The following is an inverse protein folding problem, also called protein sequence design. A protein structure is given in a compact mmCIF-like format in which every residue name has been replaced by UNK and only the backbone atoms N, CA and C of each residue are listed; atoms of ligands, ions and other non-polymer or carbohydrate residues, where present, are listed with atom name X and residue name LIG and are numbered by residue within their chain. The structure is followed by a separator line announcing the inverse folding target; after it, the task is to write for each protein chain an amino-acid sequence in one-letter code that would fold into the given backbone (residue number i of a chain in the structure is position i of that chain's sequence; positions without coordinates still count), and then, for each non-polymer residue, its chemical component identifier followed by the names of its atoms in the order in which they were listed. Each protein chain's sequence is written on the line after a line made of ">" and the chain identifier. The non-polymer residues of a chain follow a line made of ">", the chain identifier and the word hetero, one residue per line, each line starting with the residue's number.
data_IF_505740110465
#
_entry.id   IF_505740110465
#
_cell.length_a   1.000
_cell.length_b   1.000
_cell.length_c   1.000
_cell.angle_alpha   90.00
_cell.angle_beta   90.00
_cell.angle_gamma   90.00
#
_symmetry.space_group_name_H-M   'P 1'
#
loop_
_entity.id
_entity.type
_entity.pdbx_description
1 polymer ?
#
# COMPACT_ATOMS: atom_id res chain seq x y z
N UNK A 1 -26.89 14.15 -27.85
CA UNK A 1 -26.08 15.64 -28.49
C UNK A 1 -26.67 15.26 -29.53
N UNK A 2 -28.02 15.68 -30.14
CA UNK A 2 -28.20 16.05 -31.67
C UNK A 2 -27.51 16.91 -32.53
N UNK A 3 -27.49 18.41 -31.86
CA UNK A 3 -26.71 19.36 -32.16
C UNK A 3 -25.15 19.59 -32.85
N UNK A 4 -24.60 19.03 -31.97
CA UNK A 4 -22.98 19.14 -32.19
C UNK A 4 -23.17 18.10 -33.57
N UNK A 5 -23.69 16.98 -33.65
CA UNK A 5 -23.49 16.11 -35.08
C UNK A 5 -24.01 17.12 -36.20
N UNK A 6 -24.73 17.85 -36.06
CA UNK A 6 -25.39 18.81 -36.92
C UNK A 6 -24.44 20.01 -37.53
N UNK A 7 -23.73 20.27 -36.46
CA UNK A 7 -22.31 21.50 -36.83
C UNK A 7 -21.12 20.60 -37.00
N UNK A 8 -21.50 18.90 -37.64
CA UNK A 8 -19.86 18.50 -37.73
C UNK A 8 -18.92 18.03 -37.43
N UNK A 9 -19.24 18.29 -35.97
CA UNK A 9 -18.17 18.01 -34.91
C UNK A 9 -18.33 16.57 -34.57
N UNK A 10 -16.91 15.74 -34.55
CA UNK A 10 -16.84 14.32 -34.32
C UNK A 10 -15.92 14.69 -32.71
N UNK A 11 -16.64 14.55 -31.62
CA UNK A 11 -16.18 14.41 -30.57
C UNK A 11 -15.93 13.02 -30.01
N UNK A 12 -14.80 12.66 -30.14
CA UNK A 12 -14.30 11.77 -28.86
C UNK A 12 -13.85 12.10 -27.14
N UNK A 13 -13.00 11.37 -26.86
CA UNK A 13 -12.28 11.22 -25.28
C UNK A 13 -11.73 13.40 -25.53
N UNK A 14 -11.87 14.24 -26.75
CA UNK A 14 -11.10 15.26 -26.63
C UNK A 14 -12.54 16.48 -26.38
N UNK A 15 -14.01 15.71 -25.80
CA UNK A 15 -15.10 16.55 -25.56
C UNK A 15 -14.60 16.88 -23.87
N UNK A 16 -13.84 16.40 -23.20
CA UNK A 16 -13.60 16.66 -22.06
C UNK A 16 -12.46 17.84 -21.49
N UNK A 17 -11.37 18.09 -22.25
CA UNK A 17 -10.95 19.20 -22.72
C UNK A 17 -11.37 20.54 -22.99
N UNK A 18 -12.70 20.42 -24.11
CA UNK A 18 -13.36 21.85 -24.74
C UNK A 18 -14.51 22.09 -23.27
N UNK A 19 -15.13 20.71 -22.43
CA UNK A 19 -15.91 20.94 -21.51
C UNK A 19 -14.88 21.62 -20.32
N UNK A 20 -13.89 21.10 -20.16
CA UNK A 20 -12.83 22.03 -19.29
C UNK A 20 -12.36 23.65 -19.68
N UNK A 21 -12.34 23.67 -20.76
CA UNK A 21 -11.93 24.87 -20.96
C UNK A 21 -13.30 25.88 -20.83
N UNK A 22 -14.06 25.57 -21.08
CA UNK A 22 -16.02 26.53 -21.00
C UNK A 22 -16.05 25.94 -19.72
N UNK A 23 -15.32 25.73 -18.69
CA UNK A 23 -16.01 25.43 -17.21
C UNK A 23 -17.25 24.56 -16.77
N UNK A 24 -17.31 23.81 -17.77
CA UNK A 24 -18.81 22.79 -17.61
C UNK A 24 -18.20 21.88 -17.26
N UNK A 25 -17.26 21.43 -17.04
CA UNK A 25 -17.13 19.84 -16.29
C UNK A 25 -17.54 19.93 -14.85
N UNK A 26 -18.34 19.04 -14.57
CA UNK A 26 -18.85 18.45 -12.65
C UNK A 26 -17.01 18.49 -11.93
N UNK A 27 -17.67 19.36 -10.69
CA UNK A 27 -16.16 19.26 -9.98
C UNK A 27 -16.94 18.19 -8.95
N UNK A 28 -15.61 16.96 -8.84
CA UNK A 28 -15.59 15.86 -8.53
C UNK A 28 -15.66 16.47 -6.84
N UNK A 29 -16.68 16.17 -6.21
CA UNK A 29 -16.69 16.37 -4.74
C UNK A 29 -15.49 15.35 -3.99
N UNK A 30 -13.91 15.83 -3.67
CA UNK A 30 -12.97 14.65 -2.60
C UNK A 30 -13.99 14.46 -1.72
N UNK A 31 -14.68 13.73 -1.46
CA UNK A 31 -14.71 12.63 -0.11
C UNK A 31 -13.54 11.82 0.53
N UNK A 32 -12.91 12.24 1.59
CA UNK A 32 -11.59 11.41 1.60
C UNK A 32 -12.44 10.63 3.40
N UNK A 33 -12.24 9.10 3.39
CA UNK A 33 -12.48 8.49 4.22
C UNK A 33 -11.25 8.30 5.15
N UNK A 34 -11.44 8.48 6.75
CA UNK A 34 -10.05 8.76 7.25
C UNK A 34 -9.88 7.10 7.75
N UNK A 35 -9.47 6.71 7.15
CA UNK A 35 -9.17 4.79 7.05
C UNK A 35 -8.19 4.62 8.43
N UNK A 36 -7.31 5.68 8.63
CA UNK A 36 -6.26 5.62 9.51
C UNK A 36 -6.20 6.15 10.75
N UNK A 37 -6.63 5.41 12.13
CA UNK A 37 -5.97 6.17 13.40
C UNK A 37 -4.76 6.56 13.55
N UNK A 38 -4.50 7.74 13.56
CA UNK A 38 -3.28 8.36 13.68
C UNK A 38 -2.43 8.67 15.29
N UNK A 39 -3.50 8.82 15.93
CA UNK A 39 -3.71 9.00 17.20
C UNK A 39 -3.37 7.46 18.41
N UNK A 40 -2.01 7.45 17.85
CA UNK A 40 -2.25 5.96 18.94
C UNK A 40 -0.75 6.20 20.01
N UNK A 41 -0.23 5.59 20.54
CA UNK A 41 0.88 6.23 21.58
C UNK A 41 1.93 4.83 21.21
N UNK A 42 1.83 4.72 19.90
CA UNK A 42 2.84 3.76 19.48
C UNK A 42 4.20 4.65 19.06
N UNK A 43 5.74 4.10 19.20
CA UNK A 43 6.96 5.10 18.26
C UNK A 43 6.68 5.13 16.96
N UNK A 44 6.90 5.94 16.20
CA UNK A 44 7.01 6.32 14.97
C UNK A 44 7.83 6.37 14.75
N UNK A 45 8.68 5.95 13.38
CA UNK A 45 9.80 5.81 12.71
C UNK A 45 9.47 6.58 11.95
N UNK A 46 11.66 7.03 11.68
CA UNK A 46 11.89 8.14 10.42
C UNK A 46 11.99 7.20 9.61
N UNK A 47 11.40 7.77 8.24
CA UNK A 47 11.35 7.33 6.78
C UNK A 47 12.89 7.37 6.57
N UNK A 48 13.77 6.45 6.28
CA UNK A 48 15.43 5.97 5.44
C UNK A 48 15.30 5.70 4.04
N UNK A 49 14.05 5.81 3.80
CA UNK A 49 13.93 5.41 2.02
C UNK A 49 13.70 6.41 1.52
N UNK A 50 13.06 7.84 1.67
CA UNK A 50 12.29 8.76 0.83
C UNK A 50 13.66 9.49 -0.15
N UNK A 51 14.69 8.81 -0.78
CA UNK A 51 15.46 8.89 -1.39
C UNK A 51 16.40 8.05 -2.22
N UNK A 52 15.54 6.59 -1.55
CA UNK A 52 16.73 5.49 -1.70
C UNK A 52 16.21 4.96 -3.11
N UNK A 53 17.33 3.99 -3.62
CA UNK A 53 16.85 3.34 -4.61
C UNK A 53 17.72 2.03 -4.53
N UNK A 54 17.12 0.82 -4.36
CA UNK A 54 17.95 -0.51 -3.61
C UNK A 54 18.37 -0.75 -5.07
N UNK A 55 19.89 -1.29 -4.66
CA UNK A 55 20.63 -1.70 -5.68
C UNK A 55 20.56 -3.10 -5.60
N UNK A 56 19.76 -4.13 -4.69
CA UNK A 56 19.65 -5.27 -5.01
C UNK A 56 18.58 -6.31 -4.32
N UNK A 57 18.18 -7.59 -3.95
CA UNK A 57 17.36 -7.86 -3.82
C UNK A 57 17.49 -7.87 -2.31
N UNK A 58 16.35 -8.22 -1.64
CA UNK A 58 16.46 -8.24 -0.09
C UNK A 58 16.89 -7.37 1.02
N UNK A 59 17.20 -5.95 -0.62
CA UNK A 59 18.20 -4.66 1.03
C UNK A 59 17.02 -3.79 1.63
N UNK A 60 15.34 -3.89 0.46
CA UNK A 60 14.55 -3.07 1.34
C UNK A 60 12.92 -3.81 1.07
N UNK A 61 12.53 -3.98 1.81
CA UNK A 61 11.09 -4.53 1.90
C UNK A 61 10.22 -3.50 2.41
N UNK A 62 9.11 -3.33 1.43
CA UNK A 62 7.98 -2.29 1.92
C UNK A 62 6.79 -3.61 2.18
N UNK A 63 5.98 -3.04 3.26
CA UNK A 63 4.97 -3.68 3.61
C UNK A 63 3.83 -2.96 3.60
N UNK A 64 2.28 -3.59 2.88
CA UNK A 64 0.84 -2.97 2.77
C UNK A 64 0.13 -3.90 3.19
N UNK A 65 -1.23 -2.85 3.54
CA UNK A 65 -2.30 -3.70 3.65
C UNK A 65 -3.39 -3.66 2.51
N UNK A 66 -4.03 -4.11 1.98
CA UNK A 66 -5.10 -4.14 0.83
C UNK A 66 -6.49 -4.74 1.18
N UNK A 67 -7.73 -4.48 0.81
CA UNK A 67 -9.05 -5.23 0.72
C UNK A 67 -8.80 -6.17 -0.37
N UNK A 68 -9.58 -7.06 0.01
CA UNK A 68 -9.56 -8.27 -1.35
C UNK A 68 -11.78 -8.34 -1.23
N UNK A 69 -12.20 -8.03 -2.02
CA UNK A 69 -13.43 -8.53 -2.39
C UNK A 69 -13.99 -9.68 -2.75
N UNK A 70 -14.72 -10.22 -1.34
CA UNK A 70 -15.32 -11.84 -2.01
C UNK A 70 -16.65 -11.96 -2.36
N UNK A 71 -16.86 -11.42 -3.94
CA UNK A 71 -18.15 -11.09 -4.48
C UNK A 71 -19.18 -12.32 -4.24
N UNK A 72 -19.18 -14.15 -3.75
CA UNK A 72 -19.99 -14.88 -3.45
C UNK A 72 -20.53 -14.51 -2.04
N UNK A 73 -19.60 -14.09 -1.43
CA UNK A 73 -19.90 -13.86 0.09
C UNK A 73 -20.29 -12.41 0.72
N UNK A 74 -20.03 -11.40 -0.52
CA UNK A 74 -20.60 -9.98 -0.04
C UNK A 74 -20.15 -9.79 1.16
N UNK A 75 -18.52 -10.03 1.29
CA UNK A 75 -17.84 -9.76 2.32
C UNK A 75 -16.43 -9.53 2.01
N UNK A 76 -15.71 -9.09 2.77
CA UNK A 76 -13.84 -8.63 2.13
C UNK A 76 -13.00 -9.55 3.03
N UNK A 77 -12.30 -9.43 2.26
CA UNK A 77 -10.70 -10.09 2.90
C UNK A 77 -9.85 -8.34 3.56
N UNK A 78 -8.62 -9.11 4.12
CA UNK A 78 -7.49 -8.51 4.56
C UNK A 78 -6.28 -8.65 3.84
N UNK A 79 -5.64 -8.64 2.90
CA UNK A 79 -4.35 -8.69 2.42
C UNK A 79 -3.16 -8.44 2.67
N UNK A 80 -2.41 -8.36 3.76
CA UNK A 80 -1.07 -8.03 4.58
C UNK A 80 0.06 -8.84 3.18
N UNK A 81 0.74 -7.62 2.74
CA UNK A 81 1.52 -8.02 1.47
C UNK A 81 3.12 -7.66 1.95
N UNK A 82 4.14 -8.11 1.80
CA UNK A 82 5.45 -7.51 1.81
C UNK A 82 6.15 -7.90 0.70
N UNK A 83 6.66 -6.78 -0.36
CA UNK A 83 7.54 -6.66 -1.57
C UNK A 83 8.97 -6.13 -1.21
N UNK A 84 9.71 -6.73 -2.42
CA UNK A 84 10.97 -6.15 -2.63
C UNK A 84 10.79 -5.64 -3.58
N UNK A 85 11.48 -4.28 -2.40
CA UNK A 85 11.56 -2.94 -3.24
C UNK A 85 12.28 -3.28 -4.92
N UNK A 86 13.27 -3.72 -4.64
CA UNK A 86 14.34 -3.86 -6.20
C UNK A 86 13.68 -5.19 -7.07
N UNK A 87 13.43 -6.31 -6.80
CA UNK A 87 13.11 -6.63 -7.81
C UNK A 87 11.23 -7.05 -8.10
N UNK A 88 10.53 -6.26 -6.87
CA UNK A 88 9.35 -6.55 -7.11
C UNK A 88 8.50 -7.76 -6.53
N UNK A 89 9.38 -8.62 -5.91
CA UNK A 89 8.78 -10.04 -5.51
C UNK A 89 7.92 -10.05 -4.62
N UNK A 90 7.00 -10.62 -4.23
CA UNK A 90 6.51 -10.41 -2.84
C UNK A 90 6.95 -11.63 -2.41
N UNK A 91 7.53 -11.20 -1.11
CA UNK A 91 8.20 -12.50 -0.61
C UNK A 91 7.31 -12.60 0.68
N UNK A 92 6.54 -11.98 1.33
CA UNK A 92 5.42 -12.53 1.89
C UNK A 92 4.35 -11.95 1.86
N UNK A 93 2.99 -12.96 2.23
CA UNK A 93 1.89 -12.75 2.24
C UNK A 93 1.19 -13.46 3.30
N UNK A 94 -0.30 -12.56 3.49
CA UNK A 94 -1.11 -13.14 4.24
C UNK A 94 -2.78 -12.89 4.23
N UNK A 95 -3.89 -13.84 4.08
CA UNK A 95 -5.14 -13.33 4.11
C UNK A 95 -5.91 -13.35 5.30
N UNK A 96 -6.73 -12.45 5.82
CA UNK A 96 -6.81 -12.45 7.37
C UNK A 96 -8.37 -11.85 7.00
N UNK A 97 -9.64 -11.98 8.01
CA UNK A 97 -10.59 -11.48 8.20
C UNK A 97 -11.02 -10.28 8.58
N UNK A 98 -9.72 -10.38 9.04
CA UNK A 98 -10.08 -9.10 10.52
C UNK A 98 -8.71 -8.63 9.95
N UNK A 99 -8.41 -6.69 9.75
CA UNK A 99 -7.41 -5.93 10.10
C UNK A 99 -6.57 -5.64 11.55
N UNK A 100 -6.64 -6.97 11.74
CA UNK A 100 -5.52 -7.40 13.02
C UNK A 100 -4.10 -7.31 12.59
N UNK A 101 -3.74 -7.42 13.91
CA UNK A 101 -1.92 -7.42 13.22
C UNK A 101 -1.31 -8.45 12.80
N UNK A 102 -2.27 -9.71 13.45
CA UNK A 102 -2.26 -11.42 13.06
C UNK A 102 -1.85 -11.35 11.84
N UNK A 103 -1.69 -10.28 10.65
CA UNK A 103 -1.96 -10.95 9.04
C UNK A 103 -0.77 -10.36 8.89
N UNK A 104 -0.58 -8.93 9.17
CA UNK A 104 1.03 -8.48 9.34
C UNK A 104 2.07 -9.24 10.12
N UNK A 105 2.00 -9.71 10.80
CA UNK A 105 2.70 -10.79 11.67
C UNK A 105 3.39 -12.30 11.13
N UNK A 106 2.17 -12.63 10.43
CA UNK A 106 2.23 -14.20 9.43
C UNK A 106 2.80 -13.98 8.33
N UNK A 107 2.96 -12.55 7.26
CA UNK A 107 3.58 -12.13 6.70
C UNK A 107 4.92 -11.92 6.46
N UNK A 108 5.15 -11.82 7.40
CA UNK A 108 6.93 -11.22 7.90
C UNK A 108 7.22 -12.56 8.67
N UNK A 109 6.88 -13.31 9.17
CA UNK A 109 7.57 -14.48 9.24
C UNK A 109 7.51 -15.05 7.46
N UNK A 110 6.80 -15.12 6.90
CA UNK A 110 6.84 -15.71 6.00
C UNK A 110 7.48 -15.33 4.92
N UNK A 111 8.13 -13.95 5.08
CA UNK A 111 9.35 -13.23 4.26
C UNK A 111 10.69 -13.78 4.88
N UNK A 112 10.64 -13.30 6.38
CA UNK A 112 11.95 -13.96 6.98
C UNK A 112 12.46 -15.07 6.79
N UNK A 113 11.28 -16.11 6.81
CA UNK A 113 11.69 -17.50 6.98
C UNK A 113 12.02 -17.84 5.23
N UNK A 114 11.92 -17.30 4.22
CA UNK A 114 11.71 -17.46 2.70
C UNK A 114 13.43 -16.77 2.58
N UNK A 115 13.86 -16.06 3.07
CA UNK A 115 15.10 -15.02 3.20
C UNK A 115 15.86 -16.02 2.97
N UNK A 116 16.95 -16.09 1.76
CA UNK A 116 18.22 -16.95 1.48
C UNK A 116 18.79 -16.18 2.44
N UNK A 117 19.47 -14.59 2.02
CA UNK A 117 20.58 -14.45 2.77
C UNK A 117 20.22 -13.46 3.95
N UNK A 118 20.73 -13.91 5.35
CA UNK A 118 19.97 -13.38 6.50
C UNK A 118 21.09 -12.60 7.13
N UNK A 119 22.57 -12.81 6.76
CA UNK A 119 23.31 -12.04 6.84
C UNK A 119 23.64 -10.26 6.56
N UNK A 120 23.11 -10.23 5.51
CA UNK A 120 23.11 -8.87 4.51
C UNK A 120 22.00 -8.03 5.85
N UNK A 121 22.37 -6.48 5.68
CA UNK A 121 21.31 -5.76 6.30
C UNK A 121 20.07 -5.76 5.60
N UNK A 122 19.01 -5.23 5.87
CA UNK A 122 17.30 -5.06 5.64
C UNK A 122 16.83 -4.46 5.86
N UNK A 123 16.24 -3.29 5.41
CA UNK A 123 15.33 -2.50 5.78
C UNK A 123 14.24 -2.63 5.30
N UNK A 124 13.22 -2.85 6.41
CA UNK A 124 11.79 -3.26 6.07
C UNK A 124 10.90 -1.94 6.48
N UNK A 125 10.22 -1.54 5.56
CA UNK A 125 9.36 -0.25 5.57
C UNK A 125 8.50 -0.49 5.72
N UNK A 126 7.39 0.09 6.80
CA UNK A 126 5.85 -0.19 6.73
C UNK A 126 5.42 1.64 6.92
N UNK A 127 4.03 1.37 6.57
CA UNK A 127 3.12 2.58 6.68
C UNK A 127 2.98 2.84 8.36
N UNK A 128 2.71 3.59 9.03
CA UNK A 128 2.52 4.32 10.47
C UNK A 128 1.41 4.11 10.94
N UNK A 129 0.40 2.98 10.40
CA UNK A 129 -0.68 2.11 10.80
C UNK A 129 -0.03 1.54 12.08
N UNK A 130 -1.49 1.14 13.13
CA UNK A 130 -1.41 0.79 14.37
C UNK A 130 -0.73 -0.95 14.25
N UNK A 131 -0.93 -1.38 13.34
CA UNK A 131 -0.63 -2.72 13.17
C UNK A 131 0.39 -2.75 12.75
N UNK A 132 1.42 -1.51 12.43
CA UNK A 132 3.14 -2.11 11.98
C UNK A 132 3.79 -1.19 13.32
N UNK A 133 3.00 -0.61 13.59
CA UNK A 133 3.61 0.24 14.98
C UNK A 133 3.59 -0.33 16.58
N UNK A 134 2.40 -1.30 16.67
CA UNK A 134 2.26 -2.14 18.07
C UNK A 134 3.76 -3.20 18.22
N UNK A 135 3.64 -3.11 19.45
CA UNK A 135 5.14 -3.55 20.27
C UNK A 135 5.37 -5.35 19.21
N UNK A 136 4.48 -6.32 19.30
CA UNK A 136 4.38 -7.25 18.85
C UNK A 136 5.22 -7.37 17.05
N UNK A 137 4.46 -6.77 16.44
CA UNK A 137 5.05 -6.34 14.98
C UNK A 137 6.85 -5.76 15.19
N UNK A 138 6.81 -4.87 16.00
CA UNK A 138 8.28 -4.13 15.74
C UNK A 138 9.27 -5.07 17.05
N UNK A 139 8.70 -5.74 17.56
CA UNK A 139 9.98 -7.04 18.43
C UNK A 139 10.16 -8.05 17.20
N UNK A 140 9.80 -8.73 16.43
CA UNK A 140 9.86 -9.29 15.14
C UNK A 140 10.57 -8.15 14.55
N UNK A 141 10.30 -7.40 13.64
CA UNK A 141 11.25 -6.37 12.86
C UNK A 141 12.65 -6.52 13.33
N UNK A 142 12.78 -5.99 14.47
CA UNK A 142 14.23 -5.46 15.13
C UNK A 142 15.12 -6.75 15.37
N UNK A 143 14.55 -7.47 15.60
CA UNK A 143 15.37 -8.69 15.97
C UNK A 143 15.61 -9.19 14.85
N UNK A 144 15.20 -8.73 13.54
CA UNK A 144 15.46 -9.63 12.39
C UNK A 144 16.25 -8.40 11.36
N UNK A 145 15.71 -7.23 11.10
CA UNK A 145 15.67 -6.03 10.17
C UNK A 145 15.47 -4.75 10.93
N UNK A 146 16.18 -3.64 9.82
CA UNK A 146 15.95 -2.39 10.77
C UNK A 146 14.72 -1.40 10.09
N UNK A 147 14.20 -1.17 11.19
CA UNK A 147 13.04 -0.71 10.66
C UNK A 147 12.39 0.83 10.34
N UNK A 148 11.66 0.92 8.85
CA UNK A 148 11.26 2.55 9.06
C UNK A 148 9.66 2.37 8.65
N UNK A 149 9.54 3.83 9.05
CA UNK A 149 8.05 4.10 8.83
C UNK A 149 7.85 5.52 8.43
#
# INVERSE_FOLDING_TARGET
>A
MPELKQHGIKIGRQVFDVLRNNHLLIKSKRCRTKTTCSYHHFNRYKNVIEAAIPQRCNEIWVADITYLWLKPQDKFCYLSVITDLYSRKIVGHCVHETLSVKGCIEALKMALKNRKNKALPLIHHSDRGVQYCCHAYVKLCRNKTYKSA
#
